data_IF_431232348783
#
_entry.id   IF_431232348783
#
_cell.length_a   1.000
_cell.length_b   1.000
_cell.length_c   1.000
_cell.angle_alpha   90.00
_cell.angle_beta   90.00
_cell.angle_gamma   90.00
#
_symmetry.space_group_name_H-M   'P 1'
#
loop_
_entity.id
_entity.type
_entity.pdbx_description
1 polymer ?
#
# COMPACT_ATOMS: atom_id res chain seq x y z
N UNK A 1 -9.59 4.02 2.06
CA UNK A 1 -8.29 4.02 2.36
C UNK A 1 -7.78 4.45 3.93
N UNK A 2 -7.10 3.66 4.90
CA UNK A 2 -7.16 3.66 6.08
C UNK A 2 -5.48 4.55 6.27
N UNK A 3 -5.78 6.32 6.65
CA UNK A 3 -4.59 6.85 6.63
C UNK A 3 -3.18 6.23 7.96
N UNK A 4 -3.91 5.37 9.02
CA UNK A 4 -2.63 4.94 9.63
C UNK A 4 -2.39 3.19 9.20
N UNK A 5 -2.97 2.99 7.91
CA UNK A 5 -2.45 1.67 7.85
C UNK A 5 -1.49 2.26 6.51
N UNK A 6 -1.12 3.38 5.57
CA UNK A 6 -0.76 3.81 5.15
C UNK A 6 0.74 4.10 5.81
N UNK A 7 0.84 4.49 7.14
CA UNK A 7 2.26 4.57 7.79
C UNK A 7 2.25 3.32 8.38
N UNK A 8 1.54 2.30 8.51
CA UNK A 8 2.13 1.27 9.34
C UNK A 8 1.58 1.18 11.09
N UNK A 9 1.01 2.31 11.14
CA UNK A 9 0.07 2.42 12.32
C UNK A 9 -1.25 1.92 13.17
N UNK A 10 -1.59 1.31 12.27
CA UNK A 10 -3.10 1.06 12.41
C UNK A 10 -2.79 0.09 13.46
N UNK A 11 -3.28 -0.18 14.41
CA UNK A 11 -3.95 -0.78 15.19
C UNK A 11 -4.90 -2.01 15.50
N UNK A 12 -5.97 -1.57 14.63
CA UNK A 12 -7.12 -2.17 14.50
C UNK A 12 -7.28 -3.51 13.55
N UNK A 13 -6.38 -3.93 12.97
CA UNK A 13 -5.95 -4.78 11.62
C UNK A 13 -7.24 -5.06 11.39
N UNK A 14 -7.81 -6.24 11.44
CA UNK A 14 -9.01 -6.21 10.48
C UNK A 14 -10.44 -5.54 10.84
N UNK A 15 -10.86 -5.05 12.21
CA UNK A 15 -11.23 -4.35 12.66
C UNK A 15 -11.53 -3.06 12.14
N UNK A 16 -10.86 -2.43 11.30
CA UNK A 16 -10.89 -1.16 10.91
C UNK A 16 -11.87 -0.26 9.80
N UNK A 17 -12.62 0.32 9.91
CA UNK A 17 -13.48 0.92 9.92
C UNK A 17 -13.55 1.77 8.74
N UNK A 18 -11.89 1.43 7.51
CA UNK A 18 -11.13 2.06 6.55
C UNK A 18 -10.61 1.20 5.63
N UNK A 19 -10.62 0.42 4.55
CA UNK A 19 -9.96 -0.18 3.66
C UNK A 19 -8.65 0.00 3.86
N UNK A 20 -7.71 -1.29 4.24
CA UNK A 20 -6.68 -1.19 4.10
C UNK A 20 -5.90 -1.94 2.78
N UNK A 21 -6.71 -1.85 2.41
CA UNK A 21 -6.52 -2.37 0.48
C UNK A 21 -5.97 -1.16 0.07
N UNK A 22 -4.47 -0.56 0.38
CA UNK A 22 -3.98 1.00 -0.11
C UNK A 22 -3.53 0.44 -1.37
N UNK A 23 -3.46 -0.70 -2.35
CA UNK A 23 -2.72 -0.75 -3.10
C UNK A 23 -3.62 -1.00 -4.05
N UNK A 24 -5.07 -0.71 -4.24
CA UNK A 24 -6.20 -0.29 -4.99
C UNK A 24 -5.82 0.97 -5.80
N UNK A 25 -5.24 2.05 -4.75
CA UNK A 25 -5.39 3.33 -4.79
C UNK A 25 -3.93 3.59 -5.80
N UNK A 26 -4.08 4.35 -6.70
CA UNK A 26 -2.99 4.97 -7.45
C UNK A 26 -1.85 5.86 -6.22
N UNK A 27 -0.97 5.73 -6.23
CA UNK A 27 -0.06 6.44 -5.26
C UNK A 27 0.06 7.98 -6.60
N UNK A 28 -0.55 9.21 -5.83
CA UNK A 28 -0.87 10.40 -6.27
C UNK A 28 1.08 10.90 -6.56
N UNK A 29 1.99 10.44 -5.47
CA UNK A 29 3.48 11.18 -6.03
C UNK A 29 4.22 11.04 -6.84
N UNK A 30 3.98 9.53 -7.41
CA UNK A 30 4.25 8.42 -8.48
C UNK A 30 3.57 9.00 -9.52
N UNK A 31 2.23 8.85 -9.51
CA UNK A 31 1.70 9.36 -10.94
C UNK A 31 2.12 10.93 -11.64
N UNK A 32 1.82 11.89 -10.60
CA UNK A 32 2.32 13.21 -10.33
C UNK A 32 4.26 13.29 -10.78
N UNK A 33 4.53 13.16 -10.25
CA UNK A 33 6.07 13.06 -10.11
C UNK A 33 6.46 11.99 -10.96
N UNK A 34 6.42 10.46 -11.22
CA UNK A 34 6.82 10.00 -11.81
C UNK A 34 7.91 9.02 -11.23
N UNK A 35 7.91 9.68 -9.56
CA UNK A 35 8.78 9.05 -8.78
C UNK A 35 7.82 9.15 -7.22
N UNK A 36 8.32 8.12 -5.97
CA UNK A 36 8.02 8.03 -5.02
C UNK A 36 8.64 7.83 -4.21
N UNK A 37 8.81 8.84 -3.23
CA UNK A 37 10.36 8.73 -2.16
C UNK A 37 10.02 7.48 -1.12
N UNK A 38 8.95 6.59 -1.04
CA UNK A 38 8.79 5.61 0.02
C UNK A 38 9.09 4.54 -1.16
N UNK A 39 9.65 4.39 -2.24
CA UNK A 39 10.01 3.33 -3.24
C UNK A 39 9.06 2.04 -3.10
N UNK A 40 9.93 1.39 -2.48
CA UNK A 40 9.21 -0.63 -2.56
C UNK A 40 8.26 -0.32 -1.27
N UNK A 41 8.51 0.86 -0.14
CA UNK A 41 7.78 0.72 1.25
C UNK A 41 6.28 1.61 0.92
N UNK A 42 6.30 1.77 -0.92
CA UNK A 42 4.61 2.63 -0.33
C UNK A 42 3.82 1.73 -0.47
N UNK A 43 2.60 2.11 0.31
CA UNK A 43 1.69 1.06 0.42
C UNK A 43 0.65 1.20 -0.43
N UNK A 44 0.88 2.35 -1.52
CA UNK A 44 -0.31 2.86 -2.33
C UNK A 44 0.34 2.17 -4.34
N UNK A 45 -0.60 2.06 -4.70
CA UNK A 45 -0.65 1.31 -6.11
C UNK A 45 0.75 2.25 -7.22
N UNK A 46 1.90 1.94 -7.62
CA UNK A 46 2.95 2.19 -7.96
C UNK A 46 2.57 1.43 -9.68
N UNK A 47 1.36 1.25 -10.01
CA UNK A 47 0.97 0.66 -11.14
C UNK A 47 2.09 1.31 -12.75
N UNK A 48 3.21 0.75 -13.19
CA UNK A 48 3.79 0.59 -13.62
C UNK A 48 5.81 0.09 -13.66
N UNK A 49 5.33 -0.82 -12.14
CA UNK A 49 6.77 -1.88 -12.02
C UNK A 49 6.18 -2.95 -12.32
N UNK A 50 6.77 -4.35 -12.85
CA UNK A 50 6.34 -5.59 -12.65
C UNK A 50 6.77 -6.05 -11.46
N UNK A 51 6.70 -5.69 -10.18
CA UNK A 51 7.14 -6.04 -8.67
C UNK A 51 5.98 -7.08 -8.70
N UNK A 52 6.76 -7.79 -8.67
CA UNK A 52 5.87 -9.65 -8.50
C UNK A 52 5.17 -9.31 -7.23
N UNK A 53 4.04 -10.10 -7.31
CA UNK A 53 3.61 -11.51 -6.18
C UNK A 53 4.30 -11.57 -5.36
N UNK A 54 4.28 -10.84 -4.09
CA UNK A 54 4.86 -11.50 -2.51
C UNK A 54 3.14 -11.28 -2.15
N UNK A 55 2.55 -11.88 -1.92
CA UNK A 55 2.16 -12.82 -2.31
C UNK A 55 2.87 -14.16 -1.33
N UNK A 56 2.76 -13.72 0.64
CA UNK A 56 3.46 -14.55 1.33
C UNK A 56 1.73 -15.73 1.53
N UNK A 57 1.52 -16.69 0.95
CA UNK A 57 0.55 -17.67 0.98
C UNK A 57 0.96 -18.22 2.79
N UNK A 58 -0.20 -18.17 3.34
CA UNK A 58 0.13 -18.95 4.17
C UNK A 58 0.95 -19.01 5.95
N UNK A 59 -0.36 -19.12 6.96
CA UNK A 59 -0.05 -19.00 8.09
C UNK A 59 0.63 -20.41 8.52
N UNK A 60 1.95 -19.84 9.56
CA UNK A 60 2.22 -22.07 10.31
C UNK A 60 1.63 -22.03 11.40
#
# INVERSE_FOLDING_TARGET
>A
PCRYFATQSCMKGDDCPYDHDLSKYPCNNFVTNGFCRRGDKCLFSHKGTPQAASDRPGAN
#
